data_IF_773320070887
#
_entry.id   IF_773320070887
#
_cell.length_a   1.000
_cell.length_b   1.000
_cell.length_c   1.000
_cell.angle_alpha   90.00
_cell.angle_beta   90.00
_cell.angle_gamma   90.00
#
_symmetry.space_group_name_H-M   'P 1'
#
loop_
_entity.id
_entity.type
_entity.pdbx_description
1 polymer ?
#
# COMPACT_ATOMS: atom_id res chain seq x y z
N UNK A 1 -16.11 7.61 4.59
CA UNK A 1 -16.30 6.35 3.70
C UNK A 1 -17.73 6.32 3.52
N UNK A 2 -18.90 5.98 4.71
CA UNK A 2 -19.98 5.59 4.60
C UNK A 2 -20.86 6.51 3.98
N UNK A 3 -20.60 8.09 4.33
CA UNK A 3 -21.15 9.08 3.59
C UNK A 3 -20.93 8.91 2.34
N UNK A 4 -19.84 8.76 1.66
CA UNK A 4 -19.95 8.68 0.11
C UNK A 4 -20.56 7.76 -0.16
N UNK A 5 -20.41 6.25 0.11
CA UNK A 5 -20.98 5.00 -0.34
C UNK A 5 -22.38 5.11 -0.32
N UNK A 6 -23.10 5.86 0.97
CA UNK A 6 -24.91 6.38 0.12
C UNK A 6 -24.57 7.68 -0.06
N UNK A 7 -24.03 8.21 -0.57
CA UNK A 7 -23.81 9.53 -2.21
C UNK A 7 -23.81 8.38 -3.24
N UNK A 8 -23.29 7.46 -3.44
CA UNK A 8 -22.72 7.00 -4.66
C UNK A 8 -24.01 5.84 -4.94
N UNK A 9 -25.02 5.16 -3.75
CA UNK A 9 -26.02 4.62 -3.91
C UNK A 9 -27.55 5.59 -4.00
N UNK A 10 -27.36 6.74 -4.07
CA UNK A 10 -28.63 7.39 -4.14
C UNK A 10 -28.08 7.98 -5.59
N UNK A 11 -27.04 8.74 -5.95
CA UNK A 11 -26.79 9.00 -7.19
C UNK A 11 -26.72 8.08 -8.52
N UNK A 12 -26.78 6.71 -7.83
CA UNK A 12 -27.09 5.44 -9.09
C UNK A 12 -28.33 5.29 -9.00
N UNK A 13 -29.34 5.76 -7.87
CA UNK A 13 -31.00 5.21 -7.99
C UNK A 13 -30.54 6.80 -8.48
N UNK A 14 -30.51 7.95 -8.63
CA UNK A 14 -31.56 8.97 -9.10
C UNK A 14 -31.11 9.65 -10.77
N UNK A 15 -29.80 8.69 -11.40
CA UNK A 15 -29.42 8.24 -12.41
C UNK A 15 -29.65 7.28 -13.50
N UNK A 16 -30.55 5.90 -12.49
CA UNK A 16 -30.59 4.76 -12.99
C UNK A 16 -29.37 3.78 -13.58
N UNK A 17 -28.03 4.46 -13.26
CA UNK A 17 -26.49 3.64 -13.79
C UNK A 17 -25.85 3.89 -12.36
N UNK A 18 -24.90 2.37 -12.35
CA UNK A 18 -24.14 2.10 -11.41
C UNK A 18 -22.83 3.12 -11.29
N UNK A 19 -22.77 2.94 -10.23
CA UNK A 19 -21.84 4.47 -9.61
C UNK A 19 -20.38 3.41 -9.23
N UNK A 20 -19.16 3.97 -10.19
CA UNK A 20 -17.84 2.93 -9.72
C UNK A 20 -17.62 3.60 -8.76
N UNK A 21 -17.21 2.98 -7.50
CA UNK A 21 -16.06 3.70 -6.18
C UNK A 21 -15.02 3.13 -5.95
N UNK A 22 -14.25 3.71 -5.84
CA UNK A 22 -12.54 3.43 -5.20
C UNK A 22 -12.55 3.40 -4.29
N UNK A 23 -12.43 2.99 -3.53
CA UNK A 23 -11.32 2.80 -1.64
C UNK A 23 -10.54 2.26 -1.62
N UNK A 24 -9.13 3.30 -1.09
CA UNK A 24 -7.98 3.22 -1.09
C UNK A 24 -7.57 2.29 0.26
N UNK A 25 -7.38 0.93 0.29
CA UNK A 25 -6.95 -0.13 1.54
C UNK A 25 -5.69 0.45 1.60
N UNK A 26 -5.30 -0.89 2.48
CA UNK A 26 -3.92 -0.83 2.77
C UNK A 26 -3.40 -2.25 3.48
N UNK A 27 -2.50 -2.94 3.54
CA UNK A 27 -1.40 -3.88 4.28
C UNK A 27 -1.92 -4.16 5.46
N UNK A 28 -1.91 -2.40 6.31
CA UNK A 28 -2.45 -2.51 7.86
C UNK A 28 -3.57 -3.25 7.59
N UNK A 29 -4.66 -3.64 7.33
CA UNK A 29 -5.87 -4.94 7.57
C UNK A 29 -5.17 -5.95 8.05
N UNK A 30 -3.76 -6.01 7.65
CA UNK A 30 -3.55 -7.66 8.08
C UNK A 30 -2.79 -7.30 9.22
N UNK A 31 -2.90 -8.74 10.38
CA UNK A 31 -2.39 -8.87 11.65
C UNK A 31 -1.97 -10.00 11.71
N UNK A 32 -0.81 -10.76 11.74
CA UNK A 32 -0.08 -11.51 11.92
C UNK A 32 0.03 -11.82 13.34
N UNK A 33 -0.05 -13.01 14.06
CA UNK A 33 0.31 -12.81 15.63
C UNK A 33 1.86 -12.73 16.15
N UNK A 34 2.48 -13.12 15.22
CA UNK A 34 3.94 -13.29 16.15
C UNK A 34 4.86 -13.50 14.57
N UNK A 35 6.05 -13.32 14.89
CA UNK A 35 7.20 -13.53 13.76
C UNK A 35 7.67 -14.91 13.14
N UNK A 36 7.17 -15.69 13.64
CA UNK A 36 7.46 -16.95 13.52
C UNK A 36 6.21 -17.33 12.17
N UNK A 37 5.21 -17.04 12.85
CA UNK A 37 3.67 -17.03 11.69
C UNK A 37 4.36 -15.92 10.39
N UNK A 38 4.29 -14.98 10.66
CA UNK A 38 5.11 -13.99 9.53
C UNK A 38 6.19 -14.84 8.44
N UNK A 39 7.28 -14.79 9.40
CA UNK A 39 8.10 -16.06 8.48
C UNK A 39 7.55 -16.89 7.25
N UNK A 40 6.62 -17.94 8.19
CA UNK A 40 5.75 -19.20 8.02
C UNK A 40 5.44 -19.35 6.75
N UNK A 41 4.17 -17.80 6.85
CA UNK A 41 3.14 -18.01 5.97
C UNK A 41 3.12 -17.46 4.41
N UNK A 42 4.60 -17.31 4.17
CA UNK A 42 4.80 -16.63 2.45
C UNK A 42 3.52 -15.44 2.38
N UNK A 43 3.51 -15.77 0.58
CA UNK A 43 2.78 -14.58 0.22
C UNK A 43 0.67 -14.46 1.07
N UNK A 44 0.79 -13.29 1.48
CA UNK A 44 -0.54 -13.43 2.27
C UNK A 44 -1.71 -13.13 1.01
N UNK A 45 -2.69 -14.14 0.94
CA UNK A 45 -3.75 -14.10 -0.23
C UNK A 45 -4.84 -13.02 0.84
N UNK A 46 -5.84 -12.12 -0.09
CA UNK A 46 -6.72 -11.21 0.41
C UNK A 46 -7.69 -11.83 1.62
N UNK A 47 -7.82 -13.24 1.90
CA UNK A 47 -9.13 -13.80 2.46
C UNK A 47 -7.82 -13.92 4.10
N UNK A 48 -6.88 -13.93 4.30
CA UNK A 48 -6.07 -14.46 5.29
C UNK A 48 -5.47 -13.52 6.40
N UNK A 49 -5.53 -13.26 7.75
CA UNK A 49 -4.92 -12.74 8.44
C UNK A 49 -5.70 -11.11 8.38
N UNK A 50 -6.92 -11.07 8.31
CA UNK A 50 -7.56 -10.19 8.54
C UNK A 50 -7.92 -9.67 9.55
N UNK A 51 -6.85 -9.24 10.71
CA UNK A 51 -7.02 -8.89 12.23
C UNK A 51 -6.64 -7.56 12.39
N UNK A 52 -6.51 -6.67 12.20
CA UNK A 52 -5.39 -5.37 12.18
C UNK A 52 -5.38 -5.04 13.77
N UNK A 53 -3.88 -4.86 13.90
CA UNK A 53 -3.17 -4.53 15.29
C UNK A 53 -3.19 -2.82 15.40
N UNK A 54 -3.92 -2.22 14.47
CA UNK A 54 -3.55 -0.29 14.41
C UNK A 54 -5.42 0.15 14.29
N UNK A 55 -5.72 0.80 14.84
CA UNK A 55 -7.01 1.62 14.78
C UNK A 55 -6.96 2.28 12.76
N UNK A 56 -6.06 2.52 12.18
CA UNK A 56 -5.69 2.68 10.93
C UNK A 56 -6.41 1.19 10.25
N UNK A 57 -5.75 0.00 10.48
CA UNK A 57 -6.25 -0.96 9.81
C UNK A 57 -7.65 -1.35 9.78
N UNK A 58 -8.17 -1.29 11.16
CA UNK A 58 -9.58 -1.20 11.80
C UNK A 58 -10.46 -0.62 10.72
N UNK A 59 -9.65 0.68 10.53
CA UNK A 59 -10.98 1.80 10.23
C UNK A 59 -10.99 1.38 8.32
N UNK A 60 -9.41 1.25 7.78
CA UNK A 60 -9.99 0.52 6.35
C UNK A 60 -10.32 -1.00 6.19
N UNK A 61 -10.26 -1.85 7.01
CA UNK A 61 -10.86 -3.52 7.19
C UNK A 61 -12.51 -2.47 7.18
N UNK A 62 -13.21 -2.06 8.09
CA UNK A 62 -14.26 -1.97 8.18
C UNK A 62 -14.80 -0.94 6.80
N UNK A 63 -14.14 0.16 5.99
CA UNK A 63 -13.70 0.27 4.72
C UNK A 63 -14.41 -0.68 3.60
N UNK A 64 -13.61 -2.00 3.56
CA UNK A 64 -13.73 -2.99 2.74
C UNK A 64 -15.29 -3.55 3.15
N UNK A 65 -16.13 -4.03 4.13
CA UNK A 65 -16.51 -4.58 4.65
C UNK A 65 -18.09 -3.23 4.11
N UNK A 66 -18.03 -2.65 4.58
CA UNK A 66 -19.34 -1.55 4.44
C UNK A 66 -19.22 -1.22 2.41
N UNK A 67 -17.97 -1.09 1.92
CA UNK A 67 -17.98 -1.13 0.66
C UNK A 67 -18.79 -2.28 0.15
N UNK A 68 -18.36 -3.45 -0.11
CA UNK A 68 -19.12 -5.01 0.13
C UNK A 68 -20.62 -4.86 0.28
N UNK A 69 -20.49 -4.39 1.85
CA UNK A 69 -22.22 -4.39 1.62
C UNK A 69 -22.91 -3.46 0.49
N UNK A 70 -22.19 -2.27 -0.04
CA UNK A 70 -23.26 -1.20 -0.78
C UNK A 70 -22.77 -2.00 -2.09
N UNK A 71 -21.76 -2.57 -2.53
CA UNK A 71 -21.93 -3.87 -3.86
C UNK A 71 -23.11 -4.57 -4.19
N UNK A 72 -23.01 -5.39 -2.79
CA UNK A 72 -23.83 -6.90 -3.31
C UNK A 72 -24.92 -6.41 -2.45
N UNK A 73 -25.42 -6.11 -1.11
CA UNK A 73 -26.46 -6.13 -0.44
C UNK A 73 -27.29 -5.04 0.47
N UNK A 74 -26.76 -3.85 -0.25
CA UNK A 74 -27.31 -2.22 -0.27
C UNK A 74 -29.26 -2.65 -0.09
N UNK A 75 -29.88 -2.19 0.95
CA UNK A 75 -31.26 -2.45 0.77
C UNK A 75 -32.09 -4.08 0.15
N UNK A 76 -31.30 -4.74 0.19
CA UNK A 76 -31.84 -6.32 -0.37
C UNK A 76 -33.26 -6.76 0.11
N UNK A 77 -33.78 -5.73 1.39
CA UNK A 77 -35.07 -6.12 1.63
C UNK A 77 -36.10 -5.20 0.91
N UNK A 78 -35.57 -4.15 0.48
CA UNK A 78 -36.36 -3.08 -0.10
C UNK A 78 -37.09 -3.56 -1.35
N UNK A 79 -38.62 -3.07 -1.18
CA UNK A 79 -39.22 -3.44 -2.54
C UNK A 79 -38.85 -2.58 -3.59
N UNK A 80 -38.30 -1.15 -3.68
CA UNK A 80 -37.72 -0.16 -4.46
C UNK A 80 -36.55 -0.26 -4.45
N UNK A 81 -35.91 -1.65 -4.22
CA UNK A 81 -34.16 -1.49 -4.43
C UNK A 81 -34.06 -1.62 -5.78
N UNK A 82 -32.74 -0.48 -6.20
CA UNK A 82 -31.88 -0.81 -7.10
C UNK A 82 -30.78 -1.42 -7.37
N UNK A 83 -31.05 -2.52 -8.09
CA UNK A 83 -29.63 -3.96 -8.57
C UNK A 83 -28.16 -3.13 -7.97
N UNK A 84 -27.42 -2.89 -7.57
CA UNK A 84 -26.00 -2.91 -7.68
C UNK A 84 -25.83 -1.82 -7.88
N UNK A 85 -26.20 -0.66 -7.19
CA UNK A 85 -25.97 0.76 -7.08
C UNK A 85 -24.57 1.08 -6.90
N UNK A 86 -23.81 0.42 -5.96
CA UNK A 86 -22.28 0.82 -6.18
C UNK A 86 -21.18 -0.81 -6.83
N UNK A 87 -20.52 0.14 -7.84
CA UNK A 87 -19.36 -0.91 -8.50
C UNK A 87 -17.77 -0.82 -7.24
N UNK A 88 -18.05 -1.27 -6.09
CA UNK A 88 -17.11 -0.91 -5.26
C UNK A 88 -15.74 -2.01 -5.91
N UNK A 89 -14.78 -1.17 -5.75
CA UNK A 89 -13.27 -1.56 -5.87
C UNK A 89 -12.45 -1.29 -4.90
N UNK A 90 -11.32 -1.99 -4.52
CA UNK A 90 -10.37 -1.13 -3.54
C UNK A 90 -8.95 -2.30 -3.91
N UNK A 91 -8.09 -1.39 -3.56
CA UNK A 91 -6.58 -1.90 -3.37
C UNK A 91 -6.22 -1.56 -2.03
N UNK A 92 -5.39 -2.83 -1.29
CA UNK A 92 -4.81 -3.45 -0.05
C UNK A 92 -3.22 -2.77 -0.61
N UNK A 93 -3.19 -1.17 -0.45
CA UNK A 93 -1.72 -0.77 -1.07
C UNK A 93 -0.73 -1.60 -0.27
N UNK A 94 0.95 -1.38 0.02
CA UNK A 94 1.72 -1.47 0.49
C UNK A 94 2.31 -0.56 0.75
N UNK A 95 3.84 -0.66 1.59
CA UNK A 95 4.16 0.93 1.59
C UNK A 95 4.74 1.36 0.10
N UNK A 96 3.88 2.74 0.24
CA UNK A 96 3.92 3.47 -1.38
C UNK A 96 5.40 4.78 -1.15
N UNK A 97 6.28 4.50 -1.89
CA UNK A 97 7.18 5.06 -1.65
C UNK A 97 7.12 6.34 -3.28
N UNK A 98 7.30 7.38 -2.77
CA UNK A 98 7.15 8.53 -3.87
C UNK A 98 8.42 9.13 -3.81
N UNK A 99 9.03 9.48 -4.70
CA UNK A 99 10.27 10.43 -5.21
C UNK A 99 9.91 11.64 -4.80
N UNK A 100 8.65 12.61 -5.06
CA UNK A 100 7.78 13.73 -5.12
C UNK A 100 7.66 14.48 -3.66
N UNK A 101 7.07 13.34 -2.77
CA UNK A 101 6.89 14.08 -1.52
C UNK A 101 7.57 13.55 -0.30
N UNK A 102 7.80 14.34 0.47
CA UNK A 102 8.90 14.40 1.83
C UNK A 102 7.81 12.88 2.69
N UNK A 103 8.55 12.39 3.33
CA UNK A 103 8.11 11.08 4.18
C UNK A 103 7.70 11.90 5.20
N UNK A 104 6.22 11.28 6.33
CA UNK A 104 5.77 12.15 6.88
C UNK A 104 6.03 11.22 8.30
N UNK A 105 6.95 10.54 8.33
CA UNK A 105 7.29 9.51 9.76
C UNK A 105 5.97 8.54 10.16
N UNK A 106 6.09 7.95 8.85
CA UNK A 106 4.90 6.84 8.90
C UNK A 106 5.19 6.07 9.02
N UNK A 107 4.82 4.69 9.70
CA UNK A 107 5.36 3.34 9.87
C UNK A 107 6.34 2.38 8.77
N UNK A 108 5.92 3.13 7.78
CA UNK A 108 6.70 2.38 6.40
C UNK A 108 8.09 3.03 5.86
N UNK A 109 8.08 4.50 6.55
CA UNK A 109 9.07 5.09 5.96
C UNK A 109 10.09 5.35 6.06
N UNK A 110 10.54 4.10 6.75
CA UNK A 110 12.07 3.52 6.82
C UNK A 110 12.95 3.78 5.69
N UNK A 111 12.61 3.28 4.84
CA UNK A 111 13.19 3.16 3.46
C UNK A 111 13.40 4.51 2.55
N UNK A 112 12.20 5.47 2.46
CA UNK A 112 12.17 6.97 1.85
C UNK A 112 12.92 7.72 2.76
N UNK A 113 12.94 7.88 4.00
CA UNK A 113 13.76 8.54 4.98
C UNK A 113 15.17 8.42 4.94
N UNK A 114 15.72 7.05 4.71
CA UNK A 114 17.27 6.72 4.81
C UNK A 114 17.52 7.61 3.56
N UNK A 115 16.50 7.63 1.98
CA UNK A 115 17.58 8.18 1.41
C UNK A 115 17.35 9.94 1.27
N UNK A 116 16.53 10.28 1.64
CA UNK A 116 16.24 11.21 2.06
C UNK A 116 17.36 12.25 3.15
N UNK A 117 17.68 11.27 3.65
CA UNK A 117 18.53 11.78 4.88
C UNK A 117 20.05 11.49 4.26
N UNK A 118 20.55 11.03 3.62
CA UNK A 118 21.51 10.40 2.67
C UNK A 118 21.94 11.45 1.83
N UNK A 119 21.17 12.09 0.83
CA UNK A 119 20.70 12.50 0.29
C UNK A 119 21.17 14.06 0.52
N UNK A 120 20.82 14.38 1.57
CA UNK A 120 20.89 15.80 2.76
C UNK A 120 22.30 15.63 3.31
N UNK A 121 22.77 14.59 2.97
CA UNK A 121 24.31 14.41 4.20
C UNK A 121 24.02 14.65 5.67
N UNK A 122 23.14 14.03 5.96
CA UNK A 122 22.80 13.61 7.44
C UNK A 122 22.82 12.09 7.77
N UNK A 123 22.85 11.96 9.35
CA UNK A 123 22.98 10.19 9.53
C UNK A 123 21.30 10.03 9.98
N UNK A 124 21.22 8.77 9.62
CA UNK A 124 19.81 8.04 10.21
C UNK A 124 19.89 6.76 10.63
N UNK A 125 18.81 7.27 11.65
CA UNK A 125 18.78 5.90 12.76
C UNK A 125 17.78 5.41 12.39
N UNK A 126 17.54 4.00 11.98
CA UNK A 126 16.07 3.46 11.44
C UNK A 126 15.50 3.20 12.19
N UNK A 127 14.16 2.86 12.83
CA UNK A 127 13.59 2.90 13.77
C UNK A 127 12.97 1.23 13.57
N UNK A 128 13.51 0.84 12.59
CA UNK A 128 12.93 -0.58 12.81
C UNK A 128 14.45 -1.81 12.56
N UNK A 129 14.60 -2.89 12.84
CA UNK A 129 15.06 -4.12 12.63
C UNK A 129 15.73 -4.02 11.49
N UNK A 130 17.49 -4.74 11.27
CA UNK A 130 17.28 -4.38 9.65
C UNK A 130 17.17 -5.82 8.53
N UNK A 131 16.91 -6.80 9.63
CA UNK A 131 15.44 -7.61 8.90
C UNK A 131 14.02 -7.70 8.79
N UNK A 132 13.51 -6.76 9.00
CA UNK A 132 12.60 -5.96 8.84
C UNK A 132 12.26 -6.03 7.26
N UNK A 133 11.03 -7.11 7.12
CA UNK A 133 10.53 -6.98 5.96
C UNK A 133 9.26 -6.72 5.63
N UNK A 134 8.33 -5.79 4.56
CA UNK A 134 6.83 -5.50 4.13
C UNK A 134 7.42 -5.55 2.65
N UNK A 135 6.17 -5.43 2.04
CA UNK A 135 5.76 -5.40 0.65
C UNK A 135 5.33 -4.15 0.35
N UNK A 136 6.41 -3.11 -0.87
CA UNK A 136 6.39 -1.94 -1.31
C UNK A 136 5.88 -1.90 -2.58
N UNK A 137 6.03 -0.61 -3.12
CA UNK A 137 5.77 -0.10 -4.38
C UNK A 137 5.96 1.13 -4.84
N UNK A 138 6.50 1.94 -5.89
CA UNK A 138 6.58 3.05 -5.98
C UNK A 138 5.01 4.08 -6.49
N UNK A 139 5.32 4.94 -6.29
CA UNK A 139 3.87 5.78 -6.17
C UNK A 139 3.37 5.93 -7.92
N UNK A 140 4.28 6.18 -9.12
CA UNK A 140 3.83 5.72 -10.63
C UNK A 140 3.19 4.39 -10.47
N UNK A 141 3.32 3.20 -10.08
CA UNK A 141 3.06 1.91 -9.59
C UNK A 141 1.59 2.10 -9.15
N UNK A 142 1.43 2.25 -8.16
CA UNK A 142 0.10 2.70 -7.42
C UNK A 142 -0.59 3.09 -7.94
N UNK A 143 -0.67 4.41 -9.42
CA UNK A 143 -1.65 5.19 -9.53
C UNK A 143 -1.89 4.54 -10.91
N UNK A 144 -1.05 3.51 -11.66
CA UNK A 144 -1.16 2.84 -12.69
C UNK A 144 -2.16 1.58 -11.82
N UNK A 145 -1.75 0.87 -10.79
CA UNK A 145 -2.70 0.01 -10.72
C UNK A 145 -4.03 0.28 -10.27
N UNK A 146 -4.59 1.44 -9.68
CA UNK A 146 -5.44 2.63 -9.56
C UNK A 146 -6.50 2.66 -11.00
N UNK A 147 -5.66 3.35 -11.40
CA UNK A 147 -6.48 3.57 -13.10
C UNK A 147 -6.40 2.29 -13.78
N UNK A 148 -5.66 0.80 -14.00
CA UNK A 148 -6.15 -0.27 -14.34
C UNK A 148 -7.50 -0.66 -14.08
N UNK A 149 -7.12 -0.93 -12.35
CA UNK A 149 -8.56 -1.25 -11.57
C UNK A 149 -9.78 -1.07 -11.57
N UNK A 150 -9.54 0.51 -12.14
CA UNK A 150 -10.89 1.43 -12.18
C UNK A 150 -11.51 1.38 -13.89
N UNK A 151 -10.42 1.05 -14.58
CA UNK A 151 -11.35 0.86 -15.93
C UNK A 151 -11.51 -0.95 -16.26
N UNK A 152 -11.19 -1.66 -15.45
CA UNK A 152 -11.50 -2.97 -15.77
C UNK A 152 -12.87 -3.19 -15.89
N UNK A 153 -13.79 -4.29 -16.92
CA UNK A 153 -14.79 -4.34 -16.77
C UNK A 153 -15.20 -5.25 -15.70
N UNK A 154 -16.44 -4.85 -15.21
CA UNK A 154 -17.06 -5.59 -13.74
C UNK A 154 -16.82 -7.00 -14.09
N UNK A 155 -17.39 -7.49 -15.24
CA UNK A 155 -17.85 -9.00 -15.48
C UNK A 155 -16.08 -9.84 -15.39
N UNK A 156 -14.90 -8.92 -15.19
CA UNK A 156 -13.95 -10.34 -14.70
C UNK A 156 -13.21 -9.88 -13.34
N UNK A 157 -13.65 -8.73 -12.83
CA UNK A 157 -13.77 -8.47 -11.07
C UNK A 157 -14.47 -9.85 -10.36
N UNK A 158 -13.44 -10.64 -10.09
CA UNK A 158 -14.09 -11.82 -9.02
C UNK A 158 -14.02 -11.23 -7.86
N UNK A 159 -13.50 -10.20 -7.31
CA UNK A 159 -13.78 -9.46 -6.35
C UNK A 159 -13.66 -7.61 -5.72
N UNK A 160 -14.16 -7.64 -4.91
CA UNK A 160 -14.25 -6.27 -4.62
C UNK A 160 -12.82 -5.58 -4.24
N UNK A 161 -11.83 -6.34 -3.46
CA UNK A 161 -10.88 -6.31 -2.91
C UNK A 161 -9.61 -7.00 -3.30
N UNK A 162 -8.49 -6.11 -3.71
CA UNK A 162 -7.38 -7.01 -4.55
C UNK A 162 -6.23 -6.51 -3.71
N UNK A 163 -4.96 -6.97 -3.55
CA UNK A 163 -3.48 -6.98 -3.14
C UNK A 163 -3.02 -6.57 -4.80
N UNK A 164 -2.07 -5.54 -4.25
CA UNK A 164 -0.75 -5.62 -5.02
C UNK A 164 0.20 -5.28 -4.11
N UNK A 165 1.52 -5.92 -4.87
CA UNK A 165 2.82 -5.50 -4.26
C UNK A 165 3.79 -5.29 -5.49
N UNK A 166 4.96 -4.96 -5.62
CA UNK A 166 5.95 -4.63 -6.86
C UNK A 166 7.67 -5.48 -5.80
N UNK A 167 7.84 -4.95 -4.80
CA UNK A 167 9.09 -5.82 -4.19
C UNK A 167 8.84 -5.62 -2.56
N UNK A 168 9.59 -6.40 -2.04
CA UNK A 168 9.45 -6.61 -0.42
C UNK A 168 10.95 -6.95 0.02
N UNK A 169 11.60 -5.79 0.36
CA UNK A 169 12.88 -5.62 0.74
C UNK A 169 12.72 -5.36 2.37
N UNK A 170 14.16 -6.06 2.78
CA UNK A 170 14.34 -5.70 4.69
C UNK A 170 14.61 -4.56 4.39
N UNK A 171 14.81 -3.88 5.54
CA UNK A 171 15.53 -2.58 5.93
C UNK A 171 17.24 -2.53 5.66
N UNK A 172 17.41 -3.71 5.58
CA UNK A 172 19.17 -3.51 4.82
C UNK A 172 19.14 -3.94 3.66
N UNK A 173 18.25 -4.07 3.36
CA UNK A 173 18.47 -3.92 1.49
C UNK A 173 18.32 -2.55 1.31
N UNK A 174 17.44 -1.62 1.93
CA UNK A 174 17.44 -0.14 1.40
C UNK A 174 18.55 0.27 2.50
N UNK A 175 19.46 0.32 3.20
CA UNK A 175 20.38 1.03 3.31
C UNK A 175 21.43 0.63 2.61
N UNK A 176 21.74 -1.03 2.01
CA UNK A 176 22.85 -1.40 1.41
C UNK A 176 22.60 -0.76 0.03
N UNK A 177 21.76 -0.06 -0.35
CA UNK A 177 21.60 0.67 -1.83
C UNK A 177 21.66 2.11 -1.60
N UNK A 178 21.29 2.15 -0.30
CA UNK A 178 21.52 4.03 -0.13
C UNK A 178 22.83 4.22 0.41
N UNK A 179 23.64 2.88 1.42
CA UNK A 179 25.37 3.39 1.03
C UNK A 179 26.06 3.37 -0.50
N UNK A 180 25.38 2.03 -0.88
CA UNK A 180 26.21 2.32 -2.17
C UNK A 180 26.06 3.77 -3.37
N UNK A 181 25.15 4.25 -2.56
CA UNK A 181 25.09 5.60 -3.52
C UNK A 181 25.36 6.68 -2.94
N UNK A 182 25.42 6.65 -1.99
CA UNK A 182 26.17 7.75 -1.05
C UNK A 182 26.97 6.83 -0.07
N UNK A 183 28.16 6.90 -0.10
CA UNK A 183 29.30 6.24 1.01
C UNK A 183 29.91 6.57 2.03
N UNK A 184 29.38 8.00 1.98
CA UNK A 184 29.93 8.84 3.69
C UNK A 184 28.38 8.93 4.53
N UNK A 185 27.41 8.02 4.06
CA UNK A 185 26.34 8.33 4.69
C UNK A 185 26.36 7.29 5.81
N UNK A 186 25.92 7.42 7.05
CA UNK A 186 26.36 7.33 8.85
C UNK A 186 24.27 6.31 8.40
N UNK A 187 23.81 5.13 8.11
CA UNK A 187 22.87 5.06 8.71
C UNK A 187 23.21 3.65 9.83
N UNK A 188 22.27 3.49 11.25
CA UNK A 188 22.33 2.59 11.87
C UNK A 188 21.04 1.92 12.51
N UNK A 189 20.67 1.43 13.10
CA UNK A 189 19.91 0.24 13.61
C UNK A 189 19.12 0.67 14.84
N UNK A 190 18.31 1.39 15.24
CA UNK A 190 17.82 1.66 16.64
C UNK A 190 15.98 1.27 16.69
N UNK A 191 15.94 -0.06 17.14
CA UNK A 191 14.24 -0.09 16.69
C UNK A 191 13.62 0.13 17.75
N UNK A 192 12.70 1.26 17.93
CA UNK A 192 11.06 1.85 18.42
C UNK A 192 10.29 0.21 18.40
N UNK A 193 10.20 0.28 19.71
CA UNK A 193 9.66 -1.27 19.93
C UNK A 193 8.45 -1.06 19.39
N UNK A 194 7.52 0.13 19.65
CA UNK A 194 5.95 0.63 19.17
C UNK A 194 5.89 0.17 17.62
N UNK A 195 6.74 0.44 16.71
CA UNK A 195 6.64 1.47 15.04
C UNK A 195 6.65 -0.54 14.72
N UNK A 196 8.04 -1.27 15.41
CA UNK A 196 8.93 -2.41 15.12
C UNK A 196 7.55 -3.83 15.49
N UNK A 197 6.90 -3.44 16.46
CA UNK A 197 5.30 -4.02 16.66
C UNK A 197 4.20 -4.48 15.71
N UNK A 198 4.58 -3.06 15.10
CA UNK A 198 3.23 -3.07 14.12
C UNK A 198 3.93 -3.13 12.75
N UNK A 199 5.06 -2.89 12.31
CA UNK A 199 6.02 -4.05 11.04
C UNK A 199 5.82 -5.74 11.41
N UNK A 200 6.01 -5.92 12.22
CA UNK A 200 6.27 -7.16 12.81
C UNK A 200 4.84 -8.13 12.28
N UNK A 201 3.56 -7.39 12.54
CA UNK A 201 2.08 -7.96 12.05
C UNK A 201 1.69 -7.55 11.23
N UNK A 202 2.75 -6.80 9.99
CA UNK A 202 2.19 -6.90 8.74
C UNK A 202 2.91 -8.21 7.65
N UNK A 203 2.48 -8.39 6.93
CA UNK A 203 3.01 -9.62 6.12
C UNK A 203 4.14 -8.89 5.05
N UNK A 204 5.34 -10.08 4.93
CA UNK A 204 6.40 -9.71 4.49
C UNK A 204 6.40 -9.60 2.94
N UNK A 205 5.05 -10.38 2.49
CA UNK A 205 4.65 -10.25 0.62
C UNK A 205 3.33 -10.49 0.58
N UNK A 206 2.82 -10.01 -0.24
CA UNK A 206 1.24 -10.01 -0.80
C UNK A 206 1.09 -10.78 -1.89
N UNK A 207 0.30 -12.03 -1.91
CA UNK A 207 -0.42 -12.46 -2.96
C UNK A 207 -1.66 -11.42 -4.11
N UNK A 208 -0.77 -11.23 -5.24
CA UNK A 208 -1.71 -10.42 -6.08
C UNK A 208 -1.53 -11.06 -7.03
N UNK A 209 -1.50 -12.63 -7.48
CA UNK A 209 -2.40 -13.46 -8.13
C UNK A 209 -3.82 -13.28 -9.06
N UNK A 210 -4.79 -12.99 -7.70
CA UNK A 210 -6.01 -11.97 -8.51
C UNK A 210 -6.13 -11.38 -9.19
N UNK A 211 -4.99 -10.12 -8.62
CA UNK A 211 -5.14 -8.69 -9.81
C UNK A 211 -4.77 -8.84 -11.00
N UNK A 212 -3.08 -9.99 -10.96
CA UNK A 212 -2.59 -10.49 -11.90
C UNK A 212 -4.00 -11.10 -13.30
N UNK A 213 -4.93 -11.88 -12.67
CA UNK A 213 -5.86 -12.79 -13.45
C UNK A 213 -6.65 -11.92 -13.82
N UNK A 214 -7.26 -11.07 -12.87
CA UNK A 214 -8.79 -10.32 -13.08
C UNK A 214 -8.69 -9.39 -13.77
N UNK A 215 -7.70 -8.42 -13.48
CA UNK A 215 -7.18 -6.96 -14.03
C UNK A 215 -6.00 -6.79 -14.83
N UNK A 216 -5.24 -7.79 -14.93
CA UNK A 216 -3.81 -7.54 -15.65
C UNK A 216 -2.82 -6.75 -15.06
N UNK A 217 -2.71 -6.36 -13.39
CA UNK A 217 -1.37 -6.16 -13.06
C UNK A 217 -0.30 -6.87 -13.25
N UNK A 218 0.84 -5.50 -12.86
CA UNK A 218 1.79 -6.54 -13.33
C UNK A 218 2.93 -5.46 -12.38
N UNK A 219 3.92 -5.65 -11.76
CA UNK A 219 4.89 -4.40 -11.31
C UNK A 219 5.73 -4.48 -12.55
N UNK A 220 6.08 -3.58 -12.26
CA UNK A 220 7.19 -2.86 -13.48
C UNK A 220 8.56 -2.60 -12.78
N UNK A 221 8.82 -2.51 -11.37
CA UNK A 221 10.04 -1.87 -10.92
C UNK A 221 10.50 -3.77 -9.70
N UNK A 222 11.91 -3.70 -9.79
CA UNK A 222 11.97 -4.26 -8.51
C UNK A 222 12.74 -3.11 -7.85
N UNK A 223 12.94 -3.46 -6.62
CA UNK A 223 13.74 -2.29 -5.54
C UNK A 223 15.01 -2.24 -6.77
N UNK A 224 15.83 -2.47 -7.11
CA UNK A 224 16.79 -1.68 -7.97
C UNK A 224 16.82 -0.83 -8.74
N UNK A 225 15.58 -1.35 -9.50
CA UNK A 225 14.78 -0.07 -10.75
C UNK A 225 14.11 0.84 -10.17
N UNK A 226 13.76 0.43 -9.06
CA UNK A 226 12.65 1.58 -8.44
C UNK A 226 13.76 3.07 -7.77
N UNK A 227 14.68 2.03 -7.25
CA UNK A 227 15.81 3.16 -6.85
C UNK A 227 16.71 3.87 -7.76
N UNK A 228 17.25 3.20 -8.91
CA UNK A 228 18.01 3.60 -9.81
C UNK A 228 17.27 4.81 -10.66
N UNK A 229 16.32 4.07 -11.20
CA UNK A 229 15.84 4.93 -12.19
C UNK A 229 14.34 6.18 -11.97
N UNK A 230 14.31 5.73 -11.01
CA UNK A 230 13.07 6.76 -10.19
C UNK A 230 13.58 7.39 -8.49
N UNK A 231 13.85 7.16 -7.40
CA UNK A 231 14.18 7.37 -6.28
C UNK A 231 15.05 8.04 -6.31
N UNK A 232 16.20 7.19 -6.52
CA UNK A 232 17.85 8.38 -6.54
C UNK A 232 17.46 9.36 -7.08
N UNK A 233 17.38 9.04 -8.33
CA UNK A 233 17.44 10.54 -9.38
C UNK A 233 16.56 12.36 -9.01
N UNK A 234 15.60 11.76 -8.73
CA UNK A 234 14.76 13.01 -8.13
C UNK A 234 14.86 13.02 -6.61
N UNK A 235 15.09 12.23 -6.14
CA UNK A 235 15.54 12.99 -4.58
C UNK A 235 16.96 13.44 -4.75
N UNK A 236 18.06 13.01 -5.04
CA UNK A 236 19.28 12.98 -5.06
C UNK A 236 19.29 14.84 -5.65
N UNK A 237 18.80 14.84 -6.51
CA UNK A 237 18.15 16.42 -7.52
C UNK A 237 17.63 17.03 -6.67
N UNK A 238 16.81 16.83 -5.90
CA UNK A 238 15.95 18.29 -4.96
C UNK A 238 17.13 18.35 -4.13
N UNK A 239 18.08 17.47 -3.66
CA UNK A 239 19.12 18.27 -2.40
C UNK A 239 20.13 18.98 -3.07
N UNK A 240 20.81 18.72 -4.61
CA UNK A 240 21.35 18.86 -5.11
C UNK A 240 21.43 20.78 -5.58
N UNK A 241 20.20 20.72 -5.73
CA UNK A 241 19.49 22.13 -5.93
C UNK A 241 19.27 23.50 -5.12
N UNK A 242 19.39 22.77 -3.69
CA UNK A 242 19.36 23.31 -2.45
C UNK A 242 20.50 24.17 -1.68
N UNK A 243 21.97 23.10 -2.41
CA UNK A 243 23.17 23.47 -2.22
C UNK A 243 23.89 24.27 -2.88
N UNK A 244 23.24 25.28 -3.83
CA UNK A 244 23.56 25.94 -5.05
C UNK A 244 23.01 27.12 -4.65
N UNK A 245 22.67 27.89 -3.55
CA UNK A 245 22.09 29.24 -2.52
C UNK A 245 22.82 29.25 -1.59
#
# INVERSE_FOLDING_TARGET
>A
TLNLLHLAAEQARSHGRTVRFFFPSSIAVYGLPDLATKHAAGAISEGKFCDPHTMYGCNKLTGEHLGRYYDHHYRKLAKDRFENPVDFRSIRFPGIISAETMPSGGTSDYGPEMIHAAAAGREYHCFVRPDSRIPFMTMPEAIDATVRLMLAPKKNLKRSVYNVASFSPSAEDFASLVRQAFPKTVITFEPDLGRQSIIDSWPETCDDSAARRDWGWNATHTLQTAFSQYLLPRIAGRYAKTSAH
#
